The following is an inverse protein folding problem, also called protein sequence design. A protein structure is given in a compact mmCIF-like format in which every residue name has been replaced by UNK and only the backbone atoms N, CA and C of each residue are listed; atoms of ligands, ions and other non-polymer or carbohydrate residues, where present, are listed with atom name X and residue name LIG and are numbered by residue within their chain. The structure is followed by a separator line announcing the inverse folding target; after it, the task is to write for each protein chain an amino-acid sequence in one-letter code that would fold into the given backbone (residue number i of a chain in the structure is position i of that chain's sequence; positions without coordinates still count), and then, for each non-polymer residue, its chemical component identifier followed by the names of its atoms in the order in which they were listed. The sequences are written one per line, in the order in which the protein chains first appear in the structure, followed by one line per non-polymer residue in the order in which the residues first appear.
data_IF_711966326667
#
_entry.id   IF_711966326667
#
_cell.length_a   1.000
_cell.length_b   1.000
_cell.length_c   1.000
_cell.angle_alpha   90.00
_cell.angle_beta   90.00
_cell.angle_gamma   90.00
#
_symmetry.space_group_name_H-M   'P 1'
#
loop_
_entity.id
_entity.type
_entity.pdbx_description
1 polymer ?
#
# COMPACT_ATOMS: atom_id res chain seq x y z
N UNK A 1 -16.04 23.31 -15.55
CA UNK A 1 -14.94 22.39 -15.15
C UNK A 1 -16.04 22.08 -13.59
N UNK A 2 -16.26 20.70 -13.30
CA UNK A 2 -17.09 20.05 -12.57
C UNK A 2 -16.15 19.94 -10.99
N UNK A 3 -15.74 20.62 -10.01
CA UNK A 3 -15.13 21.11 -9.05
C UNK A 3 -15.62 19.81 -8.11
N UNK A 4 -14.88 18.45 -8.07
CA UNK A 4 -15.67 17.23 -7.49
C UNK A 4 -14.96 17.56 -5.87
N UNK A 5 -15.56 17.85 -4.90
CA UNK A 5 -15.22 18.58 -3.03
C UNK A 5 -14.32 16.82 -2.84
N UNK A 6 -13.43 17.58 -2.27
CA UNK A 6 -12.27 16.75 -1.56
C UNK A 6 -13.02 15.57 -0.77
N UNK A 7 -13.69 15.44 -0.24
CA UNK A 7 -14.55 14.76 1.20
C UNK A 7 -15.25 13.22 -0.07
N UNK A 8 -15.24 14.35 -1.42
CA UNK A 8 -16.12 12.97 -2.31
C UNK A 8 -14.84 11.93 -2.93
N UNK A 9 -13.48 12.35 -3.13
CA UNK A 9 -12.41 11.58 -3.49
C UNK A 9 -11.87 10.93 -2.13
N UNK A 10 -12.43 11.32 -1.20
CA UNK A 10 -11.88 10.29 0.03
C UNK A 10 -13.06 9.22 0.32
N UNK A 11 -12.30 7.81 -0.36
CA UNK A 11 -12.83 6.37 0.02
C UNK A 11 -12.69 5.91 1.53
N UNK A 12 -13.68 5.54 2.44
CA UNK A 12 -13.70 5.21 3.77
C UNK A 12 -12.62 3.92 3.33
N UNK A 13 -11.00 4.44 4.38
CA UNK A 13 -10.19 3.27 4.42
C UNK A 13 -9.68 3.81 5.68
N UNK A 14 -8.40 3.02 6.33
CA UNK A 14 -7.71 3.29 7.12
C UNK A 14 -7.11 4.72 7.66
N UNK A 15 -7.16 5.82 6.45
CA UNK A 15 -6.10 6.77 6.77
C UNK A 15 -7.00 7.91 7.81
N UNK A 16 -6.28 8.23 8.85
CA UNK A 16 -6.48 9.58 9.67
C UNK A 16 -6.59 10.70 9.45
N UNK A 17 -5.52 11.19 8.06
CA UNK A 17 -5.23 12.04 8.19
C UNK A 17 -5.20 12.59 6.16
N UNK A 18 -5.80 13.36 5.87
CA UNK A 18 -5.82 13.69 4.17
C UNK A 18 -4.28 13.39 3.57
N UNK A 19 -3.99 13.07 2.57
CA UNK A 19 -3.17 12.94 1.87
C UNK A 19 -2.75 14.19 1.04
N UNK A 20 -3.43 15.31 0.90
CA UNK A 20 -3.62 16.41 0.20
C UNK A 20 -2.81 17.23 1.28
N UNK A 21 -3.14 16.76 3.01
CA UNK A 21 -2.76 17.55 3.63
C UNK A 21 -1.16 16.99 4.38
N UNK A 22 -0.70 16.41 3.64
CA UNK A 22 0.67 15.43 4.12
C UNK A 22 1.64 16.08 3.63
N UNK A 23 2.92 16.44 4.67
CA UNK A 23 4.42 16.17 4.01
C UNK A 23 4.88 15.44 3.50
N UNK A 24 6.08 15.35 2.30
CA UNK A 24 6.42 14.22 2.16
C UNK A 24 6.80 13.39 3.04
N UNK A 25 7.47 14.10 4.11
CA UNK A 25 8.12 13.54 4.90
C UNK A 25 7.34 12.28 5.74
N UNK A 26 5.81 12.44 6.14
CA UNK A 26 4.48 12.74 6.73
C UNK A 26 3.77 11.11 5.47
N UNK A 27 4.04 11.45 4.36
CA UNK A 27 3.29 10.49 3.42
C UNK A 27 4.32 9.44 3.08
N UNK A 28 5.62 9.05 3.11
CA UNK A 28 6.58 8.46 2.87
C UNK A 28 6.33 7.39 3.97
N UNK A 29 6.25 7.82 5.50
CA UNK A 29 6.27 7.11 6.60
C UNK A 29 4.77 6.38 6.41
N UNK A 30 3.61 6.85 6.39
CA UNK A 30 2.58 6.79 6.22
C UNK A 30 1.99 5.20 4.84
N UNK A 31 3.37 5.50 4.28
CA UNK A 31 3.27 4.46 2.69
C UNK A 31 3.63 3.39 3.50
N UNK A 32 5.34 3.66 4.10
CA UNK A 32 5.90 2.89 4.87
C UNK A 32 5.14 1.75 5.82
N UNK A 33 4.58 2.73 6.72
CA UNK A 33 3.61 1.73 7.59
C UNK A 33 2.60 0.89 6.82
N UNK A 34 1.85 1.44 5.83
CA UNK A 34 0.89 0.45 5.07
C UNK A 34 1.58 -0.49 4.83
N UNK A 35 2.72 -0.82 3.49
CA UNK A 35 3.08 -1.56 3.75
C UNK A 35 3.62 -2.72 4.61
N UNK A 36 3.72 -2.20 5.76
CA UNK A 36 4.18 -3.23 6.62
C UNK A 36 2.89 -4.20 7.39
N UNK A 37 1.92 -3.20 7.20
CA UNK A 37 0.26 -3.63 7.83
C UNK A 37 0.02 -4.88 6.71
N UNK A 38 -0.06 -4.47 5.42
CA UNK A 38 -0.02 -5.32 4.24
C UNK A 38 0.55 -6.73 4.52
N UNK A 39 1.75 -6.47 4.37
CA UNK A 39 2.54 -7.69 4.54
C UNK A 39 2.20 -8.28 5.96
N UNK A 40 1.92 -7.79 7.05
CA UNK A 40 1.49 -8.84 7.92
C UNK A 40 -0.10 -9.64 8.08
N UNK A 41 -0.66 -8.49 7.30
CA UNK A 41 -1.90 -9.03 6.73
C UNK A 41 -1.83 -9.98 6.12
N UNK A 42 -1.68 -9.87 5.07
CA UNK A 42 -1.27 -10.95 3.88
C UNK A 42 -0.63 -12.38 4.48
N UNK A 43 0.57 -11.52 5.31
CA UNK A 43 0.94 -13.39 5.96
C UNK A 43 0.64 -14.39 6.65
N UNK A 44 -0.34 -13.12 7.55
CA UNK A 44 -1.09 -13.89 8.75
C UNK A 44 -2.54 -14.57 8.33
N UNK A 45 -2.55 -14.59 6.63
CA UNK A 45 -3.36 -15.53 6.41
C UNK A 45 -2.71 -16.33 5.19
N UNK A 46 -1.44 -16.44 4.98
CA UNK A 46 -1.21 -17.29 4.40
C UNK A 46 -0.68 -17.18 2.70
N UNK A 47 -0.79 -15.59 2.70
CA UNK A 47 -0.75 -15.37 1.09
C UNK A 47 0.42 -14.67 1.06
N UNK A 48 0.63 -14.28 -0.51
CA UNK A 48 1.65 -13.27 -0.73
C UNK A 48 1.77 -12.07 -0.91
N UNK A 49 2.50 -11.64 -0.44
CA UNK A 49 2.57 -10.22 -1.19
C UNK A 49 2.80 -9.65 -2.58
N UNK A 50 2.04 -9.68 -3.67
CA UNK A 50 2.17 -9.53 -4.93
C UNK A 50 2.53 -7.92 -5.32
N UNK A 51 3.61 -7.55 -5.85
CA UNK A 51 3.68 -6.71 -6.42
C UNK A 51 4.86 -6.23 -7.50
N UNK A 52 4.88 -5.48 -8.25
CA UNK A 52 5.79 -5.13 -9.72
C UNK A 52 7.20 -4.72 -9.13
N UNK A 53 8.38 -5.30 -9.58
CA UNK A 53 9.75 -4.62 -8.91
C UNK A 53 10.36 -4.87 -10.86
N UNK A 54 10.84 -3.90 -11.24
CA UNK A 54 12.12 -3.85 -12.18
C UNK A 54 10.94 -4.23 -13.99
N UNK A 55 9.75 -3.99 -13.94
CA UNK A 55 8.50 -4.34 -14.49
C UNK A 55 7.98 -6.07 -14.66
N UNK A 56 8.90 -6.47 -13.57
CA UNK A 56 8.56 -7.95 -13.50
C UNK A 56 7.54 -7.71 -12.11
N UNK A 57 6.57 -8.86 -12.19
CA UNK A 57 5.34 -9.33 -10.88
C UNK A 57 6.40 -9.90 -10.10
N UNK A 58 6.25 -10.25 -8.46
CA UNK A 58 6.92 -10.74 -7.84
C UNK A 58 6.10 -11.02 -6.64
N UNK A 59 6.17 -12.37 -6.06
CA UNK A 59 5.79 -12.65 -4.81
C UNK A 59 6.46 -12.62 -3.56
N UNK A 60 6.41 -12.01 -2.88
CA UNK A 60 7.29 -11.95 -1.42
C UNK A 60 6.58 -12.94 -0.08
N UNK A 61 7.21 -14.12 -0.18
CA UNK A 61 6.46 -14.87 1.14
C UNK A 61 7.06 -14.43 2.90
N UNK A 62 6.15 -15.15 3.71
CA UNK A 62 6.50 -14.73 4.83
C UNK A 62 7.75 -15.29 5.40
N UNK A 63 8.57 -16.19 4.92
CA UNK A 63 9.36 -16.68 4.84
C UNK A 63 10.67 -16.62 4.20
N UNK A 64 10.37 -14.77 3.64
CA UNK A 64 11.48 -14.36 3.08
C UNK A 64 11.66 -14.35 1.76
N UNK A 65 10.88 -15.69 1.08
CA UNK A 65 11.02 -16.13 -0.18
C UNK A 65 10.18 -15.11 -1.06
N UNK A 66 11.10 -14.74 -2.51
CA UNK A 66 10.66 -14.42 -3.62
C UNK A 66 10.77 -14.43 -4.71
N UNK A 67 9.59 -14.68 -5.55
CA UNK A 67 9.53 -15.90 -6.51
C UNK A 67 8.90 -14.90 -8.26
N UNK A 68 9.35 -14.55 -8.87
CA UNK A 68 8.41 -14.20 -10.27
C UNK A 68 7.30 -14.48 -10.63
N UNK A 69 6.28 -13.91 -10.57
CA UNK A 69 4.90 -14.55 -10.68
C UNK A 69 4.46 -14.48 -12.52
N UNK A 70 4.20 -15.76 -13.57
CA UNK A 70 4.47 -15.56 -14.60
C UNK A 70 3.10 -15.74 -15.20
#
# INVERSE_FOLDING_TARGET
MIETPEEQLMRKGTMTKSPFKMTFEEEKEWQIQKQKEAKAYLFSIGQPLVYKKDGVMIAEYADGRIVPVH
#
